data_IF_241361318455
#
_entry.id   IF_241361318455
#
_cell.length_a   1.000
_cell.length_b   1.000
_cell.length_c   1.000
_cell.angle_alpha   90.00
_cell.angle_beta   90.00
_cell.angle_gamma   90.00
#
_symmetry.space_group_name_H-M   'P 1'
#
loop_
_entity.id
_entity.type
_entity.pdbx_description
1 polymer ?
#
# COMPACT_ATOMS: atom_id res chain seq x y z
N UNK A 1 0.71 9.44 -0.29
CA UNK A 1 1.39 10.48 -0.87
C UNK A 1 0.61 12.08 0.02
N UNK A 2 1.32 11.93 1.60
CA UNK A 2 0.72 13.28 2.38
C UNK A 2 1.75 14.26 1.97
N UNK A 3 2.81 13.96 1.69
CA UNK A 3 4.36 15.50 1.36
C UNK A 3 3.77 15.74 0.10
N UNK A 4 3.14 15.22 -0.72
CA UNK A 4 2.84 16.10 -2.21
C UNK A 4 1.78 17.26 -2.03
N UNK A 5 0.66 16.28 -0.87
CA UNK A 5 -0.48 16.88 -1.13
C UNK A 5 -0.72 18.20 0.19
N UNK A 6 0.76 18.01 1.08
CA UNK A 6 1.15 19.65 1.93
C UNK A 6 2.19 20.42 1.02
N UNK A 7 2.36 19.55 0.87
CA UNK A 7 3.63 20.83 -0.20
C UNK A 7 3.15 21.51 -1.39
N UNK A 8 2.85 21.06 -2.11
CA UNK A 8 1.87 21.78 -3.28
C UNK A 8 0.64 22.21 -3.47
N UNK A 9 -0.57 21.46 -2.29
CA UNK A 9 -1.65 21.88 -1.93
C UNK A 9 -2.56 21.85 -3.07
N UNK A 10 -2.03 21.32 -4.35
CA UNK A 10 -3.40 21.47 -5.28
C UNK A 10 -4.49 19.84 -4.71
N UNK A 11 -5.55 20.62 -5.63
CA UNK A 11 -6.90 20.12 -5.18
C UNK A 11 -6.91 18.40 -5.96
N UNK A 12 -6.49 18.36 -6.57
CA UNK A 12 -6.30 17.30 -7.63
C UNK A 12 -5.76 16.12 -6.59
N UNK A 13 -4.43 16.12 -5.78
CA UNK A 13 -3.32 15.60 -4.85
C UNK A 13 -4.32 15.24 -4.10
N UNK A 14 -5.09 16.17 -3.30
CA UNK A 14 -6.18 15.92 -2.29
C UNK A 14 -6.93 14.58 -2.58
N UNK A 15 -7.63 14.77 -3.66
CA UNK A 15 -8.70 13.57 -4.45
C UNK A 15 -8.34 12.25 -5.05
N UNK A 16 -6.68 12.36 -5.32
CA UNK A 16 -5.83 11.21 -5.53
C UNK A 16 -5.73 10.62 -4.55
N UNK A 17 -5.41 11.53 -2.93
CA UNK A 17 -5.01 11.10 -2.03
C UNK A 17 -6.02 9.81 -0.67
N UNK A 18 -7.29 10.81 -1.46
CA UNK A 18 -8.51 10.03 -0.63
C UNK A 18 -8.73 8.91 -1.21
N UNK A 19 -8.92 8.75 -2.78
CA UNK A 19 -9.26 8.02 -3.57
C UNK A 19 -7.99 6.38 -3.41
N UNK A 20 -6.97 6.73 -3.12
CA UNK A 20 -5.83 5.75 -3.22
C UNK A 20 -5.85 5.36 -1.92
N UNK A 21 -6.15 6.22 -0.93
CA UNK A 21 -6.39 5.47 0.76
C UNK A 21 -7.39 4.54 0.81
N UNK A 22 -8.65 5.33 0.13
CA UNK A 22 -9.98 4.22 0.11
C UNK A 22 -9.79 2.67 -0.65
N UNK A 23 -9.06 3.04 -1.82
CA UNK A 23 -8.36 1.80 -2.29
C UNK A 23 -7.63 0.81 -1.73
N UNK A 24 -6.96 1.29 -0.90
CA UNK A 24 -5.69 0.65 -0.01
C UNK A 24 -7.11 -0.17 1.15
N UNK A 25 -7.21 0.75 1.71
CA UNK A 25 -8.31 0.00 2.89
C UNK A 25 -9.24 -0.90 2.40
N UNK A 26 -9.68 -0.66 1.27
CA UNK A 26 -10.49 -1.93 0.43
C UNK A 26 -9.58 -3.17 0.15
N UNK A 27 -8.58 -2.98 -0.05
CA UNK A 27 -7.64 -4.36 -0.64
C UNK A 27 -7.71 -5.26 0.25
N UNK A 28 -7.24 -6.49 0.29
CA UNK A 28 -7.29 -7.43 1.45
C UNK A 28 -6.24 -7.55 2.10
N UNK A 29 -6.22 -7.65 3.49
CA UNK A 29 -4.83 -7.50 4.01
C UNK A 29 -3.69 -8.65 3.83
N UNK A 30 -4.03 -9.37 2.83
CA UNK A 30 -3.16 -10.17 2.36
C UNK A 30 -1.81 -9.68 1.12
N UNK A 31 -2.38 -8.64 0.68
CA UNK A 31 -1.71 -7.29 -0.08
C UNK A 31 -1.14 -5.61 0.45
N UNK A 32 -1.74 -6.14 1.88
CA UNK A 32 -1.25 -4.92 2.65
C UNK A 32 0.00 -5.03 3.46
N UNK A 33 0.80 -3.77 3.31
CA UNK A 33 2.00 -3.63 4.23
C UNK A 33 3.05 -4.81 3.90
N UNK A 34 3.48 -4.82 2.76
CA UNK A 34 4.32 -5.10 2.06
C UNK A 34 6.06 -4.56 1.84
N UNK A 35 5.54 -3.15 1.93
CA UNK A 35 7.07 -1.72 1.63
C UNK A 35 6.14 -0.72 2.67
N UNK A 36 7.06 0.34 3.12
CA UNK A 36 7.02 1.37 3.49
C UNK A 36 8.31 2.53 2.95
N UNK A 37 7.68 3.71 3.35
CA UNK A 37 8.94 4.50 2.93
C UNK A 37 9.72 4.98 4.10
N UNK A 38 10.72 5.10 4.03
CA UNK A 38 11.97 5.74 5.47
C UNK A 38 11.79 7.09 5.40
N UNK A 39 12.07 7.99 6.89
CA UNK A 39 12.67 9.04 6.67
C UNK A 39 13.42 9.59 5.29
N UNK A 40 14.10 9.18 4.57
CA UNK A 40 15.09 9.30 3.30
C UNK A 40 14.21 9.29 2.62
N UNK A 41 12.99 8.66 2.34
CA UNK A 41 12.48 8.57 1.00
C UNK A 41 12.53 7.47 0.60
N UNK A 42 13.14 6.03 0.83
CA UNK A 42 13.96 4.83 0.63
C UNK A 42 12.31 4.16 1.03
N UNK A 43 12.57 2.93 -0.12
CA UNK A 43 11.74 2.08 -0.45
C UNK A 43 12.01 0.82 0.98
N UNK A 44 11.60 0.80 1.84
CA UNK A 44 11.44 -0.24 3.07
C UNK A 44 10.74 -1.75 2.99
N UNK A 45 11.98 -2.50 2.82
CA UNK A 45 10.00 -4.20 2.64
C UNK A 45 10.34 -4.31 4.46
N UNK A 46 8.75 -4.92 4.29
CA UNK A 46 8.59 -4.66 5.68
C UNK A 46 8.09 -6.12 6.00
N UNK A 47 7.87 -7.17 4.93
CA UNK A 47 7.96 -8.71 4.66
C UNK A 47 9.18 -9.15 3.69
N UNK A 48 9.41 -10.50 3.99
CA UNK A 48 10.71 -11.18 3.00
C UNK A 48 9.37 -11.05 2.32
N UNK A 49 10.65 -11.76 1.01
CA UNK A 49 9.48 -11.94 -0.03
C UNK A 49 9.19 -13.48 -0.03
N UNK A 50 9.46 -14.32 0.86
CA UNK A 50 8.47 -15.76 0.66
C UNK A 50 7.77 -15.72 1.55
N UNK A 51 7.46 -14.59 3.05
CA UNK A 51 6.29 -14.48 3.07
C UNK A 51 5.24 -13.78 2.94
N UNK A 52 5.44 -12.78 2.06
CA UNK A 52 4.62 -11.57 1.07
C UNK A 52 4.23 -12.67 0.09
N UNK A 53 5.18 -13.79 -0.55
CA UNK A 53 4.46 -14.53 -1.57
C UNK A 53 3.62 -15.70 -0.84
N UNK A 54 3.75 -16.13 0.30
CA UNK A 54 2.93 -16.90 1.31
C UNK A 54 1.55 -16.71 1.52
N UNK A 55 1.33 -15.34 2.05
CA UNK A 55 0.37 -14.77 2.05
C UNK A 55 -0.35 -14.16 1.08
N UNK A 56 0.13 -13.79 -0.15
CA UNK A 56 -0.87 -14.14 -1.20
C UNK A 56 -1.29 -14.69 -1.87
N UNK A 57 -0.38 -16.55 -1.98
CA UNK A 57 -0.82 -18.09 -2.40
C UNK A 57 -2.11 -18.35 -1.14
N UNK A 58 -1.89 -18.09 -0.07
CA UNK A 58 -2.94 -18.33 0.74
C UNK A 58 -4.07 -17.74 0.77
N UNK A 59 -4.12 -16.20 0.22
CA UNK A 59 -5.52 -15.97 0.09
C UNK A 59 -6.57 -16.10 -1.03
N UNK A 60 -4.98 -16.51 -2.37
CA UNK A 60 -5.93 -17.49 -3.61
C UNK A 60 -6.33 -18.84 -3.55
N UNK A 61 -5.65 -19.46 -2.50
CA UNK A 61 -6.20 -20.82 -2.22
C UNK A 61 -7.65 -20.47 -1.12
N UNK A 62 -7.53 -19.43 -0.30
CA UNK A 62 -8.73 -19.52 0.25
C UNK A 62 -10.20 -18.98 -0.45
N UNK A 63 -9.56 -17.96 -1.48
CA UNK A 63 -10.86 -17.64 -2.14
C UNK A 63 -11.67 -18.26 -3.44
N UNK A 64 -10.85 -19.55 -3.40
CA UNK A 64 -10.79 -20.58 -4.63
C UNK A 64 -10.74 -19.75 -6.15
N UNK A 65 -9.66 -18.72 -6.03
CA UNK A 65 -9.76 -18.08 -7.71
C UNK A 65 -8.46 -18.50 -8.56
#
# INVERSE_FOLDING_TARGET
>A
MPFLVEKYKYTSFKDLLEQVNEQYERMPEAFKGHFTTDENGDTVQLKTPAESSKMMRDFFDQNKI
#
